data_IF_955250908506
#
_entry.id   IF_955250908506
#
_cell.length_a   1.000
_cell.length_b   1.000
_cell.length_c   1.000
_cell.angle_alpha   90.00
_cell.angle_beta   90.00
_cell.angle_gamma   90.00
#
_symmetry.space_group_name_H-M   'P 1'
#
loop_
_entity.id
_entity.type
_entity.pdbx_description
1 polymer ?
#
# COMPACT_ATOMS: atom_id res chain seq x y z
N UNK A 1 -11.68 -12.68 2.51
CA UNK A 1 -10.44 -11.97 2.72
C UNK A 1 -9.05 -13.20 2.08
N UNK A 2 -9.75 -14.66 2.39
CA UNK A 2 -8.61 -15.46 2.04
C UNK A 2 -8.31 -15.58 0.57
N UNK A 3 -9.19 -15.26 0.12
CA UNK A 3 -8.63 -15.52 -2.25
C UNK A 3 -8.15 -14.51 -2.76
N UNK A 4 -7.75 -13.11 -1.81
CA UNK A 4 -7.15 -11.77 -2.53
C UNK A 4 -5.76 -12.62 -1.85
N UNK A 5 -5.74 -13.11 -0.66
CA UNK A 5 -4.46 -13.48 0.24
C UNK A 5 -3.80 -14.53 -0.69
N UNK A 6 -4.68 -15.82 -1.34
CA UNK A 6 -3.64 -16.69 -2.04
C UNK A 6 -3.29 -16.54 -3.36
N UNK A 7 -4.17 -15.29 -4.29
CA UNK A 7 -3.98 -15.04 -5.37
C UNK A 7 -2.32 -14.38 -5.53
N UNK A 8 -2.30 -13.04 -4.30
CA UNK A 8 -1.35 -12.96 -3.94
C UNK A 8 0.14 -13.46 -3.92
N UNK A 9 -0.05 -14.80 -2.85
CA UNK A 9 1.03 -15.11 -2.68
C UNK A 9 1.25 -16.09 -4.23
N UNK A 10 0.67 -16.65 -4.83
CA UNK A 10 0.62 -17.02 -6.52
C UNK A 10 1.41 -16.08 -7.73
N UNK A 11 1.54 -15.25 -7.02
CA UNK A 11 1.72 -14.09 -7.95
C UNK A 11 3.32 -13.78 -7.90
N UNK A 12 3.40 -13.81 -6.48
CA UNK A 12 5.10 -13.65 -6.09
C UNK A 12 6.08 -15.00 -6.19
N UNK A 13 5.25 -16.24 -5.91
CA UNK A 13 5.50 -17.39 -6.21
C UNK A 13 6.03 -17.39 -7.55
N UNK A 14 5.24 -17.32 -8.60
CA UNK A 14 5.20 -17.10 -10.33
C UNK A 14 6.72 -15.85 -10.56
N UNK A 15 7.17 -15.16 -9.76
CA UNK A 15 7.51 -13.91 -10.29
C UNK A 15 8.89 -14.59 -10.02
N UNK A 16 9.08 -15.19 -8.61
CA UNK A 16 10.18 -15.21 -8.19
C UNK A 16 10.52 -16.76 -9.68
N UNK A 17 9.82 -17.89 -9.75
CA UNK A 17 10.10 -18.77 -10.75
C UNK A 17 10.75 -18.04 -11.60
N UNK A 18 10.08 -17.21 -12.23
CA UNK A 18 10.47 -16.49 -13.29
C UNK A 18 11.94 -16.35 -13.49
N UNK A 19 12.14 -15.34 -12.21
CA UNK A 19 13.43 -15.28 -11.86
C UNK A 19 14.39 -15.91 -12.19
N UNK A 20 14.06 -16.99 -11.55
CA UNK A 20 14.88 -18.04 -11.50
C UNK A 20 15.60 -18.95 -12.77
N UNK A 21 14.21 -19.15 -13.52
CA UNK A 21 14.36 -19.84 -14.97
C UNK A 21 15.07 -18.27 -15.72
N UNK A 22 15.11 -17.35 -15.73
CA UNK A 22 15.80 -16.33 -16.32
C UNK A 22 17.40 -16.44 -16.36
N UNK A 23 17.34 -16.38 -15.00
CA UNK A 23 19.08 -16.52 -14.76
C UNK A 23 19.10 -17.87 -14.78
N UNK A 24 18.93 -19.08 -15.04
CA UNK A 24 19.17 -20.70 -15.57
C UNK A 24 19.27 -20.21 -17.13
N UNK A 25 18.54 -19.58 -18.02
CA UNK A 25 18.44 -19.71 -19.26
C UNK A 25 19.89 -18.51 -19.48
N UNK A 26 20.07 -17.77 -18.82
CA UNK A 26 21.42 -16.71 -18.78
C UNK A 26 22.78 -17.81 -18.78
N UNK A 27 22.73 -18.39 -17.31
CA UNK A 27 23.78 -19.33 -17.35
C UNK A 27 23.90 -20.15 -19.06
N UNK A 28 23.09 -20.73 -19.48
CA UNK A 28 22.51 -21.96 -20.47
C UNK A 28 23.47 -21.17 -21.55
N UNK A 29 23.19 -19.69 -22.29
CA UNK A 29 23.58 -18.95 -23.23
C UNK A 29 24.95 -18.65 -23.26
N UNK A 30 25.57 -18.41 -21.15
CA UNK A 30 26.75 -18.00 -21.42
C UNK A 30 27.50 -19.28 -21.48
N UNK A 31 27.34 -20.78 -21.71
CA UNK A 31 28.26 -21.49 -22.35
C UNK A 31 29.23 -21.37 -23.68
N UNK A 32 30.35 -21.01 -24.19
CA UNK A 32 30.53 -21.07 -25.07
C UNK A 32 31.18 -22.03 -26.18
N UNK A 33 30.33 -22.50 -26.49
CA UNK A 33 31.01 -24.04 -27.42
C UNK A 33 30.95 -23.94 -29.08
N UNK A 34 32.03 -23.19 -29.03
CA UNK A 34 32.48 -22.67 -30.49
C UNK A 34 31.25 -22.56 -31.57
N UNK A 35 30.68 -21.34 -30.82
CA UNK A 35 29.79 -20.91 -31.93
C UNK A 35 29.76 -19.95 -32.33
N UNK A 36 28.93 -19.94 -33.99
CA UNK A 36 29.30 -19.00 -35.10
C UNK A 36 29.25 -17.41 -34.36
N UNK A 37 29.37 -16.44 -35.17
CA UNK A 37 29.73 -14.69 -34.81
C UNK A 37 28.23 -14.55 -34.62
N UNK A 38 27.20 -15.07 -35.63
CA UNK A 38 26.34 -14.68 -36.11
C UNK A 38 24.95 -14.92 -34.76
N UNK A 39 25.63 -16.57 -33.90
CA UNK A 39 24.90 -17.20 -33.29
C UNK A 39 24.87 -16.50 -31.61
N UNK A 40 26.15 -15.82 -31.43
CA UNK A 40 26.41 -15.18 -30.21
C UNK A 40 25.84 -13.85 -29.88
N UNK A 41 25.82 -13.38 -31.39
CA UNK A 41 25.50 -12.05 -31.38
C UNK A 41 23.68 -12.12 -30.95
N UNK A 42 23.06 -13.21 -31.74
CA UNK A 42 21.56 -13.17 -30.61
C UNK A 42 21.56 -13.81 -29.28
N UNK A 43 22.28 -14.63 -29.07
CA UNK A 43 22.64 -14.93 -27.53
C UNK A 43 23.05 -13.89 -26.67
N UNK A 44 23.68 -12.91 -27.06
CA UNK A 44 23.91 -11.46 -26.43
C UNK A 44 23.05 -11.06 -26.32
N UNK A 45 22.16 -10.42 -27.21
CA UNK A 45 20.74 -9.93 -26.87
C UNK A 45 20.41 -10.85 -25.88
N UNK A 46 19.58 -11.87 -26.04
CA UNK A 46 18.60 -13.12 -25.01
C UNK A 46 18.98 -12.90 -23.88
N UNK A 47 20.68 -12.62 -23.71
CA UNK A 47 21.48 -12.01 -22.36
C UNK A 47 20.81 -11.23 -22.00
N UNK A 48 20.63 -10.30 -22.55
CA UNK A 48 19.74 -8.53 -22.51
C UNK A 48 18.42 -8.43 -21.86
N UNK A 49 18.22 -9.03 -22.96
CA UNK A 49 16.59 -9.29 -22.66
C UNK A 49 16.18 -9.94 -21.08
N UNK A 50 17.06 -11.15 -21.15
CA UNK A 50 16.77 -11.70 -19.62
C UNK A 50 16.97 -11.10 -18.07
N UNK A 51 18.18 -10.47 -18.32
CA UNK A 51 18.70 -8.99 -17.36
C UNK A 51 17.11 -8.25 -17.34
N UNK A 52 17.23 -7.60 -18.60
CA UNK A 52 15.86 -6.48 -18.13
C UNK A 52 14.19 -7.26 -17.38
N UNK A 53 14.38 -8.55 -17.92
CA UNK A 53 13.14 -9.29 -17.55
C UNK A 53 13.25 -9.38 -15.97
N UNK A 54 14.39 -9.55 -15.56
CA UNK A 54 14.95 -9.84 -13.86
C UNK A 54 14.34 -8.47 -13.26
N UNK A 55 15.03 -7.80 -13.55
CA UNK A 55 14.76 -6.41 -12.88
C UNK A 55 13.35 -5.84 -13.60
N UNK A 56 12.67 -5.89 -13.90
CA UNK A 56 11.19 -5.70 -14.20
C UNK A 56 10.61 -6.88 -13.06
N UNK A 57 10.59 -8.00 -12.87
CA UNK A 57 10.55 -8.71 -11.89
C UNK A 57 10.58 -8.85 -10.73
N UNK A 58 11.92 -8.01 -10.61
CA UNK A 58 11.92 -7.87 -9.10
C UNK A 58 10.90 -6.34 -8.74
N UNK A 59 11.23 -5.48 -9.78
CA UNK A 59 10.11 -4.30 -9.68
C UNK A 59 8.73 -4.47 -8.84
N UNK A 60 8.37 -5.44 -9.86
CA UNK A 60 7.22 -5.76 -9.56
C UNK A 60 6.77 -6.76 -7.98
N UNK A 61 7.95 -7.06 -7.81
CA UNK A 61 8.25 -7.85 -6.74
C UNK A 61 8.05 -6.13 -4.87
N UNK A 62 8.61 -5.61 -5.75
CA UNK A 62 9.35 -3.74 -4.65
C UNK A 62 7.43 -3.35 -4.84
N UNK A 63 6.79 -3.31 -6.23
CA UNK A 63 5.62 -2.69 -6.19
C UNK A 63 4.24 -3.60 -5.18
N UNK A 64 4.76 -4.76 -5.03
CA UNK A 64 3.70 -5.46 -3.84
C UNK A 64 4.03 -5.26 -2.75
N UNK A 65 5.13 -5.44 -2.36
CA UNK A 65 5.75 -5.09 -0.64
C UNK A 65 5.18 -3.45 -0.40
N UNK A 66 5.29 -2.55 -1.28
CA UNK A 66 4.83 -1.33 -1.06
C UNK A 66 3.34 -1.42 -1.04
N UNK A 67 2.30 -2.09 -1.82
CA UNK A 67 0.83 -2.00 -1.99
C UNK A 67 0.90 -2.56 -0.57
N UNK A 68 1.33 -3.56 0.47
CA UNK A 68 1.01 -4.31 0.96
C UNK A 68 1.39 -3.63 2.66
N UNK A 69 2.50 -2.40 2.58
CA UNK A 69 2.94 -1.56 3.59
C UNK A 69 1.62 -0.19 3.93
N UNK A 70 1.62 0.26 2.09
CA UNK A 70 0.47 1.12 2.19
C UNK A 70 -1.21 0.69 2.56
N UNK A 71 -1.49 -0.51 2.53
CA UNK A 71 -2.38 -1.12 3.00
C UNK A 71 -2.75 -1.52 4.56
N UNK A 72 -0.97 -2.07 5.16
CA UNK A 72 -1.17 -1.62 6.53
C UNK A 72 -1.31 -0.61 7.23
N UNK A 73 -0.57 0.24 6.65
CA UNK A 73 -0.73 2.16 7.35
C UNK A 73 -1.74 2.62 7.48
N UNK A 74 -2.64 2.13 6.19
CA UNK A 74 -4.26 2.72 6.01
C UNK A 74 -5.63 1.93 6.60
N UNK A 75 -4.83 0.90 7.14
CA UNK A 75 -6.20 0.02 7.97
C UNK A 75 -5.81 0.25 9.40
N UNK A 76 -4.55 0.98 9.71
CA UNK A 76 -4.23 1.79 11.06
C UNK A 76 -4.65 2.53 11.50
N UNK A 77 -4.76 3.48 10.58
CA UNK A 77 -5.34 4.40 10.68
C UNK A 77 -6.65 5.07 10.64
N UNK A 78 -7.49 4.14 11.71
CA UNK A 78 -8.62 4.50 12.48
C UNK A 78 -9.08 5.55 12.79
N UNK A 79 -9.41 6.54 12.00
CA UNK A 79 -9.45 7.70 12.68
C UNK A 79 -10.50 7.53 14.29
N UNK A 80 -9.86 7.38 15.07
CA UNK A 80 -10.20 7.23 16.95
C UNK A 80 -11.29 8.07 16.93
N UNK A 81 -12.70 7.66 17.23
CA UNK A 81 -14.13 8.10 16.88
C UNK A 81 -14.19 9.03 18.17
N UNK A 82 -13.18 9.25 19.35
CA UNK A 82 -12.94 10.21 20.10
C UNK A 82 -13.07 11.50 19.72
N UNK A 83 -12.42 12.14 18.49
CA UNK A 83 -12.61 13.17 18.15
C UNK A 83 -14.15 14.27 17.80
N UNK A 84 -14.75 12.66 17.37
CA UNK A 84 -16.10 12.61 17.23
C UNK A 84 -17.10 13.02 18.68
N UNK A 85 -16.51 12.05 19.40
CA UNK A 85 -17.31 11.93 21.07
C UNK A 85 -17.26 13.12 21.64
N UNK A 86 -15.49 13.61 21.68
CA UNK A 86 -15.43 15.27 22.51
C UNK A 86 -16.33 16.00 22.18
N UNK A 87 -16.65 16.23 20.60
CA UNK A 87 -17.56 17.25 20.16
C UNK A 87 -18.57 17.38 20.22
N UNK A 88 -19.29 16.05 20.39
CA UNK A 88 -21.13 16.56 20.96
C UNK A 88 -20.67 16.30 22.27
N UNK A 89 -19.84 16.19 23.18
CA UNK A 89 -20.32 16.22 24.70
C UNK A 89 -19.93 17.84 24.69
N UNK A 90 -19.10 18.45 24.09
CA UNK A 90 -18.66 20.36 24.10
C UNK A 90 -19.75 20.66 23.66
N UNK A 91 -20.42 20.35 22.22
CA UNK A 91 -21.51 21.29 21.93
C UNK A 91 -22.90 21.07 23.03
N UNK A 92 -23.36 19.73 23.57
CA UNK A 92 -24.16 19.39 24.77
C UNK A 92 -24.11 20.33 26.10
N UNK A 93 -22.60 20.66 26.20
CA UNK A 93 -22.43 21.26 27.25
C UNK A 93 -22.60 22.61 27.56
N UNK A 94 -22.14 23.68 25.99
CA UNK A 94 -22.16 24.74 25.22
C UNK A 94 -24.14 25.42 25.24
N UNK A 95 -24.44 23.97 24.74
CA UNK A 95 -26.64 24.33 24.68
C UNK A 95 -26.83 24.39 26.22
N UNK A 96 -26.39 23.28 27.19
CA UNK A 96 -26.51 23.93 28.29
C UNK A 96 -26.34 24.70 29.10
N UNK A 97 -25.34 25.02 28.87
CA UNK A 97 -24.43 26.42 29.04
C UNK A 97 -25.52 27.85 29.01
N UNK A 98 -25.45 27.88 27.06
CA UNK A 98 -26.38 28.96 26.84
C UNK A 98 -27.75 28.74 27.34
N UNK A 99 -28.67 28.07 27.46
CA UNK A 99 -29.97 27.65 28.55
C UNK A 99 -29.65 28.36 29.29
N UNK A 100 -28.95 28.06 30.47
CA UNK A 100 -28.70 28.56 31.78
C UNK A 100 -28.50 29.95 31.89
N UNK A 101 -27.41 30.64 30.80
CA UNK A 101 -27.48 32.20 30.55
C UNK A 101 -28.72 32.78 30.33
N UNK A 102 -29.47 32.22 29.67
CA UNK A 102 -30.50 33.01 28.66
C UNK A 102 -31.78 33.03 30.31
N UNK A 103 -31.51 31.85 30.74
CA UNK A 103 -32.75 31.85 31.75
C UNK A 103 -32.19 33.32 32.62
N UNK A 104 -30.50 33.10 33.11
CA UNK A 104 -30.18 33.99 33.87
C UNK A 104 -31.01 35.55 33.67
N UNK A 105 -30.44 35.74 32.48
CA UNK A 105 -30.68 37.22 31.67
C UNK A 105 -32.29 37.33 32.06
N UNK A 106 -33.41 36.37 31.65
CA UNK A 106 -34.82 36.47 32.15
C UNK A 106 -34.70 36.91 33.52
N UNK A 107 -34.25 36.42 34.42
CA UNK A 107 -34.55 36.64 36.00
C UNK A 107 -34.52 37.76 35.75
N UNK A 108 -32.94 38.33 35.76
CA UNK A 108 -32.36 39.43 35.80
C UNK A 108 -33.42 40.69 35.71
N UNK A 109 -33.60 40.66 34.31
CA UNK A 109 -34.29 41.26 33.20
C UNK A 109 -35.97 41.27 34.77
N UNK A 110 -36.50 40.45 35.13
CA UNK A 110 -37.78 40.38 35.73
C UNK A 110 -37.90 40.86 36.87
N UNK A 111 -36.41 40.66 37.13
CA UNK A 111 -35.93 41.39 38.72
C UNK A 111 -35.89 43.19 38.86
N UNK A 112 -35.72 43.47 37.47
CA UNK A 112 -35.03 45.14 37.57
C UNK A 112 -36.62 45.67 37.46
N UNK A 113 -38.01 45.56 36.99
CA UNK A 113 -38.71 45.59 37.32
C UNK A 113 -40.00 45.39 37.91
#
# INVERSE_FOLDING_TARGET
MQSKSITLLQRIDSDIEQILQKFQDTFELATNQDKSKELLSVESLSMEANAMLIIRLCEDLLTISRHLKETWCLGSLKVDGTEEEESRKVDEIYSKFNYLTDKISQLEESNAA
#
